data_IF_969481511774
#
_entry.id   IF_969481511774
#
_cell.length_a   1.000
_cell.length_b   1.000
_cell.length_c   1.000
_cell.angle_alpha   90.00
_cell.angle_beta   90.00
_cell.angle_gamma   90.00
#
_symmetry.space_group_name_H-M   'P 1'
#
loop_
_entity.id
_entity.type
_entity.pdbx_description
1 polymer ?
#
# COMPACT_ATOMS: atom_id res chain seq x y z
N UNK A 1 1.08 -9.19 11.78
CA UNK A 1 1.83 -7.71 12.01
C UNK A 1 1.30 -6.89 12.16
N UNK A 2 1.32 -5.90 12.98
CA UNK A 2 0.73 -4.67 13.43
C UNK A 2 2.00 -3.70 12.09
N UNK A 3 0.94 -2.95 11.96
CA UNK A 3 1.31 -1.92 10.26
C UNK A 3 0.32 -0.54 10.83
N UNK A 4 1.24 0.52 11.44
CA UNK A 4 0.20 2.29 11.83
C UNK A 4 0.75 3.21 10.86
N UNK A 5 0.32 3.83 10.83
CA UNK A 5 0.75 5.28 10.20
C UNK A 5 1.26 5.93 11.84
N UNK A 6 0.73 5.42 12.81
CA UNK A 6 1.35 6.26 13.79
C UNK A 6 2.97 6.11 14.08
N UNK A 7 3.84 6.80 15.03
CA UNK A 7 5.11 6.77 14.78
C UNK A 7 5.30 6.16 16.15
N UNK A 8 4.75 5.17 16.92
CA UNK A 8 4.05 4.57 18.20
C UNK A 8 2.95 3.56 18.32
N UNK A 9 3.17 2.48 19.05
CA UNK A 9 1.53 1.37 19.18
C UNK A 9 1.43 1.81 21.22
N UNK A 10 0.65 2.14 21.00
CA UNK A 10 -0.17 2.15 22.36
C UNK A 10 0.05 1.09 23.14
N UNK A 11 0.57 0.78 24.69
CA UNK A 11 1.11 -0.37 25.19
C UNK A 11 1.80 -1.56 24.52
N UNK A 12 2.63 -0.66 23.78
CA UNK A 12 3.68 -1.55 23.40
C UNK A 12 5.03 -0.93 22.88
N UNK A 13 5.98 -1.31 23.65
CA UNK A 13 7.37 -0.47 24.06
C UNK A 13 7.94 -1.27 22.80
N UNK A 14 8.64 0.33 21.75
CA UNK A 14 9.95 -0.47 20.54
C UNK A 14 10.99 -0.73 21.58
N UNK A 15 11.62 -1.75 21.11
CA UNK A 15 12.92 -2.43 21.22
C UNK A 15 13.85 -2.03 20.07
N UNK A 16 13.26 -2.12 19.18
CA UNK A 16 14.48 -2.12 18.41
C UNK A 16 13.80 -1.05 16.85
N UNK A 17 15.04 -0.47 16.27
CA UNK A 17 14.26 0.10 14.91
C UNK A 17 15.20 -0.75 13.75
N UNK A 18 15.05 -1.53 12.89
CA UNK A 18 15.74 -2.34 12.43
C UNK A 18 15.74 -2.05 11.22
N UNK A 19 15.22 -1.12 9.99
CA UNK A 19 15.51 -0.51 8.98
C UNK A 19 14.21 -0.37 8.29
N UNK A 20 14.30 1.02 7.46
CA UNK A 20 13.36 1.56 6.57
C UNK A 20 12.79 0.59 5.44
N UNK A 21 11.41 0.14 5.53
CA UNK A 21 10.81 -0.84 4.71
C UNK A 21 10.09 -0.10 3.94
N UNK A 22 9.81 -0.40 2.23
CA UNK A 22 9.51 0.37 1.66
C UNK A 22 8.68 -0.96 0.46
N UNK A 23 7.60 -0.79 -0.09
CA UNK A 23 7.49 -1.66 -1.42
C UNK A 23 6.26 -0.81 -2.33
N UNK A 24 6.53 -1.32 -3.36
CA UNK A 24 5.01 -0.19 -4.59
C UNK A 24 4.37 -1.60 -5.33
N UNK A 25 3.37 -0.64 -5.57
CA UNK A 25 2.50 -1.68 -6.42
C UNK A 25 2.21 -0.64 -7.98
N UNK A 26 1.92 -1.33 -8.83
CA UNK A 26 1.67 -1.05 -10.53
C UNK A 26 0.87 -1.58 -11.18
N UNK A 27 -0.21 -0.58 -11.35
CA UNK A 27 -1.75 -0.94 -11.68
C UNK A 27 -1.56 -0.38 -13.18
N UNK A 28 -1.53 -1.07 -13.89
CA UNK A 28 -1.41 -0.77 -15.72
C UNK A 28 -2.73 -0.77 -16.21
N UNK A 29 -3.09 0.43 -17.08
CA UNK A 29 -4.73 0.72 -17.96
C UNK A 29 -5.44 -0.30 -18.36
N UNK A 30 -4.71 -1.58 -18.76
CA UNK A 30 -5.34 -2.62 -18.99
C UNK A 30 -5.89 -3.29 -17.93
N UNK A 31 -6.00 -3.22 -16.46
CA UNK A 31 -6.69 -3.66 -15.48
C UNK A 31 -7.18 -2.87 -15.46
N UNK A 32 -7.13 -1.17 -15.45
CA UNK A 32 -8.37 -0.58 -15.25
C UNK A 32 -9.23 -0.77 -16.69
N UNK A 33 -9.01 -0.89 -17.61
CA UNK A 33 -9.99 -1.20 -18.49
C UNK A 33 -10.53 -2.20 -18.26
N UNK A 34 -10.29 -2.99 -18.26
CA UNK A 34 -10.93 -4.82 -17.88
C UNK A 34 -12.05 -4.58 -16.69
N UNK A 35 -11.94 -3.42 -15.74
CA UNK A 35 -12.46 -3.32 -14.30
C UNK A 35 -13.57 -2.24 -14.85
N UNK A 36 -12.98 -1.50 -16.06
CA UNK A 36 -14.45 -1.01 -16.72
C UNK A 36 -15.12 -1.49 -17.93
N UNK A 37 -14.54 -2.45 -18.30
CA UNK A 37 -15.39 -3.14 -19.32
C UNK A 37 -16.25 -4.33 -18.54
N UNK A 38 -15.81 -5.24 -17.46
CA UNK A 38 -17.09 -5.67 -16.26
C UNK A 38 -17.86 -5.22 -15.41
N UNK A 39 -17.78 -3.79 -15.28
CA UNK A 39 -18.62 -2.75 -14.57
C UNK A 39 -19.83 -1.93 -15.65
N UNK A 40 -20.27 -2.67 -16.87
CA UNK A 40 -21.03 -1.86 -17.49
C UNK A 40 -22.36 -1.18 -16.89
N UNK A 41 -22.81 -1.15 -15.29
CA UNK A 41 -23.80 -0.55 -14.87
C UNK A 41 -23.41 -0.63 -13.82
N UNK A 42 -23.66 1.38 -13.57
CA UNK A 42 -23.74 2.17 -12.18
C UNK A 42 -23.56 2.99 -12.18
N UNK A 43 -23.97 4.47 -12.54
CA UNK A 43 -24.07 5.59 -12.72
C UNK A 43 -24.52 5.94 -10.68
N UNK A 44 -23.40 6.98 -10.67
CA UNK A 44 -22.83 7.77 -9.76
C UNK A 44 -21.67 7.97 -8.98
N UNK A 45 -21.25 9.44 -9.18
CA UNK A 45 -20.14 10.42 -8.19
C UNK A 45 -19.07 9.74 -7.59
N UNK A 46 -18.56 7.95 -7.66
CA UNK A 46 -17.24 7.65 -6.95
C UNK A 46 -17.19 6.75 -8.45
N UNK A 47 -15.90 6.72 -8.69
CA UNK A 47 -15.58 5.91 -9.77
C UNK A 47 -14.73 4.41 -8.86
N UNK A 48 -15.69 3.31 -9.25
CA UNK A 48 -15.72 2.31 -8.18
C UNK A 48 -14.83 1.44 -9.43
N UNK A 49 -14.35 1.84 -10.12
CA UNK A 49 -13.14 0.95 -11.00
C UNK A 49 -11.76 1.82 -10.61
N UNK A 50 -11.51 2.39 -10.20
CA UNK A 50 -10.75 3.33 -9.94
C UNK A 50 -10.14 3.53 -8.44
N UNK A 51 -11.15 3.10 -7.73
CA UNK A 51 -11.66 2.74 -5.87
C UNK A 51 -10.65 1.84 -6.14
N UNK A 52 -11.52 0.57 -6.68
CA UNK A 52 -10.66 -0.62 -6.83
C UNK A 52 -9.26 -0.94 -7.08
N UNK A 53 -8.89 -0.49 -8.27
CA UNK A 53 -7.84 -0.66 -8.50
C UNK A 53 -6.54 -0.06 -7.70
N UNK A 54 -7.19 1.18 -6.77
CA UNK A 54 -6.28 1.74 -5.91
C UNK A 54 -5.94 1.13 -4.57
N UNK A 55 -7.44 0.36 -4.05
CA UNK A 55 -7.45 -0.67 -3.08
C UNK A 55 -6.58 -1.71 -3.34
N UNK A 56 -6.79 -2.29 -4.48
CA UNK A 56 -5.79 -3.51 -4.89
C UNK A 56 -4.05 -3.08 -4.83
N UNK A 57 -4.15 -2.52 -5.48
CA UNK A 57 -2.57 -1.31 -5.62
C UNK A 57 -1.72 -1.56 -3.95
N UNK A 58 -3.05 -0.38 -3.18
CA UNK A 58 -2.01 -0.68 -1.71
C UNK A 58 -2.54 -1.82 -1.27
N UNK A 59 -3.23 -2.93 -1.23
CA UNK A 59 -3.08 -3.91 -0.42
C UNK A 59 -1.96 -5.19 -0.93
N UNK A 60 -1.51 -5.24 -2.30
CA UNK A 60 -0.39 -5.99 -2.75
C UNK A 60 0.98 -4.88 -2.24
N UNK A 61 1.01 -4.04 -2.47
CA UNK A 61 2.38 -3.47 -2.02
C UNK A 61 2.29 -3.26 -0.58
N UNK A 62 1.31 -3.14 0.64
CA UNK A 62 1.53 -3.46 2.03
C UNK A 62 1.55 -4.82 2.22
N UNK A 63 1.54 -5.71 1.71
CA UNK A 63 1.86 -6.92 1.76
C UNK A 63 3.45 -7.70 1.58
N UNK A 64 3.96 -6.67 0.45
CA UNK A 64 5.21 -6.82 0.13
C UNK A 64 5.91 -5.93 1.17
N UNK A 65 5.79 -4.82 1.66
CA UNK A 65 6.07 -4.68 2.65
C UNK A 65 6.21 -5.16 4.11
N UNK A 66 5.31 -5.84 4.12
CA UNK A 66 5.03 -6.62 5.69
C UNK A 66 5.80 -7.77 5.58
N UNK A 67 6.14 -8.64 3.97
CA UNK A 67 7.55 -9.69 3.92
C UNK A 67 8.46 -9.31 4.23
N UNK A 68 9.05 -8.21 3.52
CA UNK A 68 10.21 -7.62 3.70
C UNK A 68 10.36 -7.00 5.12
N UNK A 69 9.24 -6.70 6.05
CA UNK A 69 9.87 -6.62 7.38
C UNK A 69 9.79 -7.33 8.14
N UNK A 70 9.03 -9.03 8.04
CA UNK A 70 8.97 -10.19 7.77
C UNK A 70 10.26 -10.64 7.81
N UNK A 71 11.17 -10.68 6.76
CA UNK A 71 12.67 -10.97 6.58
C UNK A 71 13.69 -10.43 7.44
N UNK A 72 13.29 -9.26 8.08
CA UNK A 72 13.86 -8.51 8.98
C UNK A 72 13.63 -9.13 10.37
N UNK A 73 12.39 -10.11 10.84
CA UNK A 73 12.16 -10.21 12.06
C UNK A 73 11.40 -9.17 12.74
N UNK A 74 10.98 -8.09 12.17
CA UNK A 74 10.32 -7.38 12.60
C UNK A 74 8.82 -7.65 13.61
N UNK A 75 8.27 -7.39 14.38
CA UNK A 75 7.01 -7.28 15.28
C UNK A 75 5.70 -6.37 14.36
N UNK A 76 6.60 -5.16 14.34
CA UNK A 76 5.69 -4.13 13.47
C UNK A 76 6.47 -3.31 12.77
N UNK A 77 5.09 -2.21 11.91
CA UNK A 77 5.94 -1.21 10.93
C UNK A 77 5.27 0.03 11.54
N UNK A 78 6.00 0.73 11.64
CA UNK A 78 4.62 1.97 12.36
C UNK A 78 5.56 3.13 11.43
N UNK A 79 5.12 4.19 11.14
CA UNK A 79 5.06 5.22 10.63
C UNK A 79 4.99 4.99 9.10
N UNK A 80 3.77 4.63 9.13
CA UNK A 80 3.65 3.72 7.40
C UNK A 80 3.13 5.24 6.52
N UNK A 81 3.69 5.29 5.21
CA UNK A 81 3.40 6.47 4.34
C UNK A 81 3.04 5.67 2.79
N UNK A 82 1.87 6.36 2.33
CA UNK A 82 1.36 6.11 0.97
C UNK A 82 1.87 7.32 0.41
N UNK A 83 2.51 6.80 -1.03
CA UNK A 83 1.97 7.72 -2.36
C UNK A 83 1.80 7.29 -3.07
N UNK A 84 0.71 8.05 -3.93
CA UNK A 84 -0.05 7.44 -4.54
C UNK A 84 1.03 8.71 -6.27
N UNK A 85 0.83 7.88 -6.90
CA UNK A 85 1.68 8.96 -8.10
C UNK A 85 0.47 8.22 -9.74
N UNK A 86 0.50 9.20 -10.55
CA UNK A 86 -0.50 8.92 -11.76
C UNK A 86 0.71 9.33 -12.48
N UNK A 87 1.47 9.28 -13.33
CA UNK A 87 2.35 9.53 -14.33
C UNK A 87 1.14 10.43 -15.17
N UNK A 88 1.81 11.44 -15.78
CA UNK A 88 0.64 11.96 -17.25
C UNK A 88 1.25 11.24 -18.66
N UNK A 89 0.34 10.33 -19.37
CA UNK A 89 0.92 9.59 -20.43
C UNK A 89 -0.18 8.40 -20.81
N UNK A 90 0.22 8.70 -22.23
CA UNK A 90 -0.49 7.51 -23.04
C UNK A 90 -0.31 6.11 -22.29
N UNK A 91 -0.97 5.76 -20.87
CA UNK A 91 -0.87 4.72 -20.01
C UNK A 91 -1.70 4.46 -18.71
N UNK A 92 -2.45 5.97 -18.67
CA UNK A 92 -3.32 5.73 -17.33
C UNK A 92 -2.74 4.56 -16.22
N UNK A 93 -1.62 4.51 -15.82
CA UNK A 93 -1.29 3.41 -14.53
C UNK A 93 -1.10 4.60 -13.20
N UNK A 94 -1.61 3.57 -12.18
CA UNK A 94 -1.87 3.68 -10.67
C UNK A 94 -0.64 3.28 -10.26
N UNK A 95 0.18 3.96 -9.86
CA UNK A 95 1.47 3.21 -8.92
C UNK A 95 1.32 4.03 -7.29
N UNK A 96 1.10 2.71 -6.37
CA UNK A 96 1.16 3.01 -5.09
C UNK A 96 2.54 2.96 -4.28
N UNK A 97 3.20 3.59 -4.15
CA UNK A 97 4.50 3.32 -3.31
C UNK A 97 3.86 3.71 -1.45
N UNK A 98 4.51 2.36 -0.56
CA UNK A 98 4.27 2.19 0.54
C UNK A 98 5.76 2.20 1.16
N UNK A 99 6.12 3.47 2.21
CA UNK A 99 6.94 3.09 3.17
C UNK A 99 7.07 3.21 4.66
N UNK A 100 7.63 2.56 5.68
CA UNK A 100 7.54 2.25 7.14
C UNK A 100 8.90 2.03 7.67
N UNK A 101 8.85 1.82 8.81
CA UNK A 101 10.29 1.57 9.65
C UNK A 101 9.54 0.38 10.48
N UNK A 102 10.73 -0.22 9.99
CA UNK A 102 10.32 -2.28 10.86
C UNK A 102 10.71 -1.76 12.43
N UNK A 103 9.89 -2.37 13.20
CA UNK A 103 10.66 -2.34 14.46
C UNK A 103 10.75 -3.80 14.92
N UNK A 104 11.16 -3.81 16.00
CA UNK A 104 10.58 -5.09 17.24
C UNK A 104 10.10 -4.52 18.48
N UNK A 105 9.29 -5.51 18.79
CA UNK A 105 8.31 -4.67 20.03
C UNK A 105 8.56 -5.55 21.12
N UNK A 106 8.27 -5.07 22.19
CA UNK A 106 8.22 -5.78 24.08
C UNK A 106 6.80 -5.75 24.61
#
# INVERSE_FOLDING_TARGET
MITTTTHSIEGRQITAYLDIVSAESVQGVNVIRDLFAGMRDFVGGRSQTLERALKEARIQATDELKERARALQADAVVGLDYEISMPAGKGGMVVVFVTGTAVTLR
#
